data_IF_938339642045
#
_entry.id   IF_938339642045
#
_cell.length_a   1.000
_cell.length_b   1.000
_cell.length_c   1.000
_cell.angle_alpha   90.00
_cell.angle_beta   90.00
_cell.angle_gamma   90.00
#
_symmetry.space_group_name_H-M   'P 1'
#
loop_
_entity.id
_entity.type
_entity.pdbx_description
1 polymer ?
#
# COMPACT_ATOMS: atom_id res chain seq x y z
N UNK A 1 29.08 9.80 -16.49
CA UNK A 1 27.64 9.43 -15.76
C UNK A 1 27.18 9.86 -17.66
N UNK A 2 26.56 9.08 -18.12
CA UNK A 2 25.76 9.10 -20.07
C UNK A 2 24.21 9.23 -19.49
N UNK A 3 23.53 10.30 -20.33
CA UNK A 3 22.22 10.05 -20.21
C UNK A 3 21.55 9.04 -20.03
N UNK A 4 22.02 8.04 -21.08
CA UNK A 4 21.43 6.73 -21.22
C UNK A 4 21.48 6.00 -20.16
N UNK A 5 22.80 5.65 -19.12
CA UNK A 5 23.21 5.61 -17.86
C UNK A 5 22.26 5.86 -16.49
N UNK A 6 21.98 6.46 -16.81
CA UNK A 6 20.90 7.49 -15.82
C UNK A 6 19.67 7.37 -16.12
N UNK A 7 19.17 7.18 -17.26
CA UNK A 7 17.98 6.81 -17.47
C UNK A 7 18.28 4.75 -17.37
N UNK A 8 18.72 4.27 -17.33
CA UNK A 8 18.59 2.84 -17.09
C UNK A 8 18.54 2.28 -15.55
N UNK A 9 19.54 3.64 -15.14
CA UNK A 9 19.73 3.11 -13.67
C UNK A 9 18.31 3.94 -13.21
N UNK A 10 17.57 4.35 -13.26
CA UNK A 10 16.41 5.19 -13.36
C UNK A 10 15.15 4.26 -12.91
N UNK A 11 15.29 3.31 -14.36
CA UNK A 11 13.66 2.69 -14.53
C UNK A 11 14.23 1.54 -13.66
N UNK A 12 15.58 0.94 -13.37
CA UNK A 12 16.15 -0.18 -12.38
C UNK A 12 15.32 0.15 -10.88
N UNK A 13 15.09 1.03 -10.40
CA UNK A 13 15.24 1.82 -9.28
C UNK A 13 13.58 1.85 -9.34
N UNK A 14 12.75 2.46 -10.02
CA UNK A 14 11.82 2.15 -10.08
C UNK A 14 10.99 0.96 -10.38
N UNK A 15 11.40 0.01 -11.09
CA UNK A 15 11.00 -1.37 -11.39
C UNK A 15 10.79 -2.01 -9.89
N UNK A 16 12.63 -2.11 -9.06
CA UNK A 16 12.28 -2.73 -7.92
C UNK A 16 12.09 -2.56 -7.16
N UNK A 17 11.50 -0.96 -6.63
CA UNK A 17 10.52 -0.19 -6.05
C UNK A 17 9.59 -0.64 -5.69
N UNK A 18 8.98 -0.98 -6.91
CA UNK A 18 7.56 -0.90 -7.34
C UNK A 18 7.34 -2.86 -7.05
N UNK A 19 8.26 -3.60 -7.28
CA UNK A 19 8.15 -5.12 -6.90
C UNK A 19 8.35 -5.28 -5.06
N UNK A 20 8.99 -4.28 -4.37
CA UNK A 20 8.81 -4.10 -2.86
C UNK A 20 7.93 -3.74 -2.69
N UNK A 21 6.95 -2.31 -3.64
CA UNK A 21 5.80 -2.39 -2.89
C UNK A 21 4.81 -3.19 -2.92
N UNK A 22 4.37 -4.17 -4.07
CA UNK A 22 3.78 -5.08 -4.25
C UNK A 22 3.67 -6.63 -3.16
N UNK A 23 4.97 -6.49 -2.49
CA UNK A 23 5.05 -7.46 -1.15
C UNK A 23 5.18 -7.17 0.04
N UNK A 24 3.47 -6.20 -0.09
CA UNK A 24 2.78 -5.43 1.24
C UNK A 24 2.56 -6.84 1.93
N UNK A 25 2.15 -6.19 3.51
CA UNK A 25 1.87 -7.49 4.26
C UNK A 25 0.52 -7.51 4.06
N UNK A 26 -0.68 -8.26 3.46
CA UNK A 26 -1.80 -9.23 3.22
C UNK A 26 -2.69 -9.09 4.05
N UNK A 27 -1.81 -9.51 5.83
CA UNK A 27 -3.07 -9.70 6.88
C UNK A 27 -3.29 -7.96 7.09
N UNK A 28 -2.15 -7.03 7.34
CA UNK A 28 -2.54 -6.06 7.76
C UNK A 28 -3.27 -5.08 6.78
N UNK A 29 -3.31 -5.46 5.79
CA UNK A 29 -3.47 -4.99 4.77
C UNK A 29 -4.85 -5.26 4.41
N UNK A 30 -5.61 -6.63 4.59
CA UNK A 30 -6.97 -7.05 4.45
C UNK A 30 -7.60 -6.46 5.49
N UNK A 31 -7.19 -6.68 7.20
CA UNK A 31 -8.11 -6.29 8.35
C UNK A 31 -7.76 -4.64 8.04
N UNK A 32 -6.78 -3.77 7.94
CA UNK A 32 -6.94 -2.24 7.36
C UNK A 32 -7.88 -1.80 6.85
N UNK A 33 -7.65 -2.38 4.95
CA UNK A 33 -8.51 -1.99 4.92
C UNK A 33 -10.50 -2.59 4.99
N UNK A 34 -10.39 -3.80 5.54
CA UNK A 34 -11.60 -4.02 5.67
C UNK A 34 -12.26 -2.87 7.21
N UNK A 35 -11.38 -2.60 7.80
CA UNK A 35 -12.06 -1.83 9.26
C UNK A 35 -11.86 -0.22 8.48
N UNK A 36 -11.43 0.41 7.69
CA UNK A 36 -11.53 1.51 7.51
C UNK A 36 -12.66 1.76 6.04
N UNK A 37 -12.64 0.63 5.43
CA UNK A 37 -14.05 0.37 4.61
C UNK A 37 -15.49 0.80 5.37
N UNK A 38 -15.53 -0.53 6.68
CA UNK A 38 -16.62 -0.22 7.26
C UNK A 38 -17.03 1.14 7.67
N UNK A 39 -15.82 1.71 7.96
CA UNK A 39 -16.02 2.94 9.02
C UNK A 39 -16.68 4.42 7.86
N UNK A 40 -16.68 4.11 6.86
CA UNK A 40 -16.85 4.83 5.53
C UNK A 40 -17.77 4.49 4.38
N UNK A 41 -18.26 3.48 4.77
CA UNK A 41 -18.74 2.33 3.95
C UNK A 41 -20.14 2.82 3.48
N UNK A 42 -20.64 3.75 4.42
CA UNK A 42 -22.44 3.68 4.74
C UNK A 42 -22.63 5.35 4.21
N UNK A 43 -23.90 5.21 3.00
CA UNK A 43 -24.03 6.08 2.24
C UNK A 43 -24.36 7.75 3.73
N UNK A 44 -23.90 8.14 4.18
CA UNK A 44 -24.10 9.02 5.32
C UNK A 44 -22.99 9.17 6.41
N UNK A 45 -22.44 8.62 5.94
CA UNK A 45 -20.64 8.41 6.73
C UNK A 45 -20.34 10.57 7.11
N UNK A 46 -20.28 10.52 8.71
CA UNK A 46 -19.51 11.99 9.07
C UNK A 46 -18.20 12.39 8.50
N UNK A 47 -18.11 13.31 8.11
CA UNK A 47 -16.75 13.52 7.85
C UNK A 47 -15.62 13.30 8.76
N UNK A 48 -15.93 13.51 10.16
CA UNK A 48 -14.99 12.78 11.14
C UNK A 48 -14.75 11.41 11.02
N UNK A 49 -15.46 10.30 10.27
CA UNK A 49 -14.63 9.10 10.10
C UNK A 49 -14.16 9.03 8.88
N UNK A 50 -13.91 10.26 8.62
CA UNK A 50 -12.59 10.37 7.19
C UNK A 50 -11.54 10.00 8.12
N UNK A 51 -11.22 10.90 9.21
CA UNK A 51 -9.88 11.20 9.93
C UNK A 51 -9.87 9.74 10.51
N UNK A 52 -10.66 8.88 11.04
CA UNK A 52 -10.38 7.82 11.71
C UNK A 52 -10.29 6.70 10.96
N UNK A 53 -10.70 6.76 9.48
CA UNK A 53 -10.71 5.50 8.45
C UNK A 53 -9.31 5.77 7.70
N UNK A 54 -8.41 7.15 7.65
CA UNK A 54 -7.33 7.44 7.51
C UNK A 54 -6.02 6.79 8.52
N UNK A 55 -6.67 7.64 9.97
CA UNK A 55 -5.71 6.71 10.89
C UNK A 55 -5.53 4.88 10.74
N UNK A 56 -6.95 4.24 10.53
CA UNK A 56 -6.75 2.76 10.28
C UNK A 56 -6.00 2.57 9.39
N UNK A 57 -5.99 2.97 8.13
CA UNK A 57 -5.07 2.74 7.16
C UNK A 57 -3.44 2.69 7.37
N UNK A 58 -2.84 4.14 7.95
CA UNK A 58 -2.22 4.38 8.26
C UNK A 58 -1.09 3.48 9.35
N UNK A 59 -2.35 3.45 10.63
CA UNK A 59 -1.94 2.79 11.23
C UNK A 59 -1.61 1.31 10.77
N UNK A 60 -2.72 0.36 10.33
CA UNK A 60 -2.48 -0.18 9.74
C UNK A 60 -0.99 -1.04 8.27
N UNK A 61 -0.81 0.32 8.03
CA UNK A 61 -0.05 -0.09 6.99
C UNK A 61 1.53 0.09 7.63
N UNK A 62 1.82 0.94 8.73
CA UNK A 62 3.00 0.98 9.66
C UNK A 62 2.88 -0.30 10.41
N UNK A 63 2.28 -1.07 10.80
CA UNK A 63 2.48 -2.16 11.35
C UNK A 63 2.44 -3.52 10.56
N UNK A 64 2.09 -3.56 9.32
CA UNK A 64 2.31 -4.29 8.77
C UNK A 64 3.80 -3.97 7.42
N UNK A 65 4.02 -3.09 7.04
CA UNK A 65 5.05 -2.33 5.60
C UNK A 65 6.22 -1.40 6.23
N UNK A 66 5.14 0.09 6.97
CA UNK A 66 6.14 1.36 7.12
C UNK A 66 7.07 1.02 8.02
N UNK A 67 7.03 0.05 9.02
CA UNK A 67 7.73 -0.09 10.27
C UNK A 67 9.48 -0.40 9.33
N UNK A 68 8.96 -1.93 8.30
CA UNK A 68 10.17 -2.14 7.11
C UNK A 68 10.97 -0.68 6.66
N UNK A 69 9.90 0.33 5.94
CA UNK A 69 10.31 1.07 5.23
C UNK A 69 11.18 1.89 6.15
N UNK A 70 10.96 2.01 6.95
CA UNK A 70 11.53 2.91 8.25
C UNK A 70 13.31 2.22 8.54
N UNK A 71 12.92 1.29 8.78
CA UNK A 71 14.13 0.88 9.16
C UNK A 71 15.05 0.80 8.02
N UNK A 72 14.53 0.22 6.89
CA UNK A 72 15.67 0.71 5.41
C UNK A 72 16.07 1.90 5.72
N UNK A 73 15.33 3.02 5.51
CA UNK A 73 14.99 4.55 5.47
C UNK A 73 16.46 4.92 6.41
N UNK A 74 16.44 4.34 7.58
CA UNK A 74 17.14 4.24 8.34
C UNK A 74 19.38 3.63 8.38
N UNK A 75 18.68 2.74 8.07
CA UNK A 75 20.23 1.90 7.30
C UNK A 75 20.34 2.58 6.23
N UNK A 76 19.49 3.06 5.28
CA UNK A 76 20.13 4.54 3.87
C UNK A 76 20.68 5.33 4.84
N UNK A 77 20.44 6.13 5.87
CA UNK A 77 20.91 7.16 6.77
C UNK A 77 22.47 6.95 7.25
N UNK A 78 22.69 5.47 7.39
CA UNK A 78 23.63 5.35 8.64
C UNK A 78 24.68 4.43 7.20
N UNK A 79 24.43 5.04 6.09
CA UNK A 79 25.33 4.68 4.89
C UNK A 79 25.18 3.76 4.22
N UNK A 80 23.93 2.64 4.68
CA UNK A 80 24.27 1.28 3.71
C UNK A 80 23.29 1.90 2.57
N UNK A 81 24.21 1.35 1.31
CA UNK A 81 23.25 1.05 0.01
C UNK A 81 22.22 0.23 -0.20
N UNK A 82 20.73 0.13 0.09
CA UNK A 82 20.10 -0.72 0.00
C UNK A 82 20.15 -1.43 -1.48
N UNK A 83 21.12 -0.83 -2.41
CA UNK A 83 21.26 -1.02 -4.37
C UNK A 83 22.44 -1.08 -4.47
N UNK A 84 23.79 -1.76 -4.77
CA UNK A 84 24.77 -2.19 -4.93
C UNK A 84 25.36 -1.14 -6.29
N UNK A 85 26.25 -0.70 -5.89
CA UNK A 85 26.26 0.83 -7.05
C UNK A 85 25.18 1.73 -7.64
N UNK A 86 24.25 1.94 -6.94
CA UNK A 86 23.61 2.97 -7.03
C UNK A 86 23.90 4.22 -5.82
N UNK A 87 23.54 5.84 -6.35
CA UNK A 87 24.11 6.63 -5.75
C UNK A 87 22.67 6.80 -4.99
N UNK A 88 23.41 7.90 -3.58
CA UNK A 88 22.18 8.09 -2.61
C UNK A 88 20.76 8.66 -3.31
N UNK A 89 20.39 9.34 -4.51
CA UNK A 89 19.22 9.66 -4.85
C UNK A 89 18.04 8.32 -4.96
N UNK A 90 18.88 7.11 -5.89
CA UNK A 90 18.23 6.29 -6.02
C UNK A 90 17.79 5.45 -4.94
N UNK A 91 18.43 5.61 -3.63
CA UNK A 91 17.81 4.73 -2.44
C UNK A 91 17.18 5.35 -1.95
N UNK A 92 16.67 6.63 -2.08
CA UNK A 92 15.70 7.54 -1.52
C UNK A 92 14.33 7.01 -2.25
N UNK A 93 14.22 7.21 -3.83
CA UNK A 93 13.40 7.05 -4.54
C UNK A 93 13.22 5.69 -4.37
N UNK A 94 14.01 4.63 -4.52
CA UNK A 94 12.92 3.63 -4.18
C UNK A 94 12.29 3.57 -2.72
N UNK A 95 12.66 3.97 -1.85
CA UNK A 95 12.42 3.95 -0.28
C UNK A 95 11.37 4.77 -0.59
N UNK A 96 10.82 5.91 -1.03
CA UNK A 96 9.75 6.68 -1.57
C UNK A 96 8.58 5.97 -2.25
N UNK A 97 8.92 5.20 -3.21
CA UNK A 97 8.03 4.35 -4.47
C UNK A 97 7.92 3.19 -3.28
N UNK A 98 8.47 2.57 -2.85
CA UNK A 98 8.22 1.39 -2.12
C UNK A 98 7.46 1.57 -1.05
N UNK A 99 7.31 2.19 -0.52
CA UNK A 99 5.98 3.31 0.76
C UNK A 99 4.68 3.80 -0.30
N UNK A 100 5.00 4.32 -0.88
CA UNK A 100 3.73 4.69 -1.60
C UNK A 100 2.94 3.54 -2.78
N UNK A 101 3.57 2.55 -3.56
CA UNK A 101 3.45 1.27 -3.68
C UNK A 101 2.82 0.23 -2.96
N UNK A 102 3.31 0.58 -1.64
CA UNK A 102 2.80 -0.65 -0.95
C UNK A 102 1.47 0.23 -0.12
N UNK A 103 1.08 1.60 0.55
CA UNK A 103 0.07 2.31 0.87
C UNK A 103 -1.00 1.81 0.12
N UNK A 104 -0.79 2.68 -1.58
CA UNK A 104 -1.85 2.49 -2.33
C UNK A 104 -2.26 1.27 -3.14
N UNK A 105 -1.54 0.10 -3.43
CA UNK A 105 -1.71 -1.18 -3.83
C UNK A 105 -2.31 -1.67 -2.78
N UNK A 106 -2.29 -2.19 -1.66
CA UNK A 106 -1.98 -2.99 -0.77
C UNK A 106 -3.54 -2.20 0.49
N UNK A 107 -3.20 -1.06 0.96
CA UNK A 107 -4.44 -0.56 1.67
C UNK A 107 -5.63 0.17 1.12
N UNK A 108 -5.04 1.33 0.46
CA UNK A 108 -5.82 1.93 0.05
C UNK A 108 -6.85 1.51 -0.91
N UNK A 109 -6.16 0.98 -2.57
CA UNK A 109 -7.07 0.05 -3.33
C UNK A 109 -8.12 -0.35 -2.64
N UNK A 110 -8.16 -1.28 -1.98
CA UNK A 110 -9.19 -2.10 -1.59
C UNK A 110 -10.30 -1.26 -0.45
N UNK A 111 -10.04 -0.64 0.13
CA UNK A 111 -10.35 0.09 0.98
C UNK A 111 -11.51 1.46 0.31
N UNK A 112 -10.66 1.96 -0.64
CA UNK A 112 -11.43 2.55 -1.68
C UNK A 112 -12.59 1.66 -2.52
N UNK A 113 -12.43 0.43 -3.12
CA UNK A 113 -13.01 -0.12 -3.79
C UNK A 113 -14.51 -0.72 -2.17
N UNK A 114 -14.15 -1.23 -1.30
CA UNK A 114 -15.19 -1.02 -0.56
C UNK A 114 -15.72 -0.21 -0.39
N UNK A 115 -15.19 0.84 0.19
CA UNK A 115 -16.20 2.59 -0.08
C UNK A 115 -17.37 3.08 -0.75
N UNK A 116 -16.76 2.48 -2.32
CA UNK A 116 -17.50 3.07 -3.06
C UNK A 116 -18.55 1.83 -3.45
N UNK A 117 -18.37 0.41 -3.09
CA UNK A 117 -19.52 -0.24 -3.08
C UNK A 117 -20.61 -0.45 -1.65
N UNK A 118 -20.02 -0.05 -0.73
CA UNK A 118 -20.86 -0.42 0.15
C UNK A 118 -21.56 1.21 0.48
N UNK A 119 -21.45 2.24 -0.26
CA UNK A 119 -22.15 3.29 -0.35
C UNK A 119 -23.54 3.26 -0.90
N UNK A 120 -23.93 2.19 -2.14
CA UNK A 120 -24.36 1.92 -2.77
C UNK A 120 -25.72 1.28 -1.98
N UNK A 121 -25.45 0.67 -1.16
CA UNK A 121 -26.30 -0.51 -0.53
C UNK A 121 -27.06 0.85 0.35
N UNK A 122 -28.60 0.42 -0.01
CA UNK A 122 -29.28 1.52 0.63
C UNK A 122 -29.90 0.01 1.98
N UNK A 123 -29.81 -0.83 2.03
CA UNK A 123 -30.25 -1.67 3.52
C UNK A 123 -29.79 -1.09 4.92
N UNK A 124 -29.17 -0.09 5.07
CA UNK A 124 -28.71 0.11 6.28
C UNK A 124 -27.17 -1.21 7.06
N UNK A 125 -26.89 -1.70 5.63
CA UNK A 125 -25.70 -2.93 5.57
C UNK A 125 -24.75 -2.36 4.79
N UNK A 126 -24.54 -1.38 4.41
CA UNK A 126 -23.58 -1.05 3.56
C UNK A 126 -22.33 -1.13 4.23
N UNK A 127 -21.86 -1.08 5.61
CA UNK A 127 -20.47 -1.26 6.13
C UNK A 127 -20.00 -2.30 5.99
N UNK A 128 -20.94 -3.48 6.09
CA UNK A 128 -20.96 -4.94 6.27
C UNK A 128 -20.58 -5.03 4.64
N UNK A 129 -21.40 -4.49 3.86
CA UNK A 129 -21.23 -4.94 2.18
C UNK A 129 -19.42 -4.08 1.97
N UNK A 130 -19.06 -3.04 2.80
CA UNK A 130 -18.11 -1.92 2.43
C UNK A 130 -17.08 -3.09 3.11
N UNK A 131 -17.10 -3.78 3.87
CA UNK A 131 -16.25 -4.48 4.62
C UNK A 131 -15.53 -5.98 3.91
N UNK A 132 -17.13 -6.83 3.18
CA UNK A 132 -16.85 -7.72 2.56
C UNK A 132 -16.23 -7.79 0.81
N UNK A 133 -16.52 -6.47 0.73
CA UNK A 133 -15.23 -6.25 -0.61
C UNK A 133 -14.28 -5.71 -0.53
N UNK A 134 -13.78 -5.00 0.72
CA UNK A 134 -12.60 -4.67 0.72
C UNK A 134 -11.63 -5.79 1.00
N UNK A 135 -11.96 -6.95 1.77
CA UNK A 135 -11.90 -8.14 1.98
C UNK A 135 -11.15 -8.72 0.95
N UNK A 136 -12.76 -9.15 -0.40
CA UNK A 136 -12.47 -9.56 -1.28
C UNK A 136 -11.55 -9.02 -2.37
N UNK A 137 -11.34 -8.03 -2.85
CA UNK A 137 -10.29 -7.13 -3.41
C UNK A 137 -9.20 -7.16 -2.56
N UNK A 138 -9.04 -7.17 -1.35
CA UNK A 138 -7.49 -7.68 -0.57
C UNK A 138 -6.80 -8.48 -1.19
N UNK A 139 -7.78 -9.69 -1.28
CA UNK A 139 -7.44 -11.22 -1.38
C UNK A 139 -7.16 -11.49 -2.76
N UNK A 140 -8.22 -10.31 -3.64
CA UNK A 140 -7.72 -10.61 -4.97
C UNK A 140 -7.01 -10.10 -5.31
N UNK A 141 -6.25 -8.98 -5.05
CA UNK A 141 -4.91 -8.35 -5.45
C UNK A 141 -3.84 -9.30 -4.79
N UNK A 142 -3.82 -9.63 -3.49
CA UNK A 142 -3.29 -10.37 -2.55
C UNK A 142 -2.69 -11.56 -4.14
N UNK A 143 -3.93 -12.34 -4.39
CA UNK A 143 -3.51 -13.71 -5.30
C UNK A 143 -3.11 -13.64 -6.61
N UNK A 144 -3.33 -12.19 -7.24
CA UNK A 144 -3.21 -11.23 -8.75
C UNK A 144 -1.33 -11.22 -8.40
N UNK A 145 -1.06 -10.73 -7.51
CA UNK A 145 0.45 -10.68 -7.26
C UNK A 145 1.42 -11.55 -7.15
N UNK A 146 1.14 -12.65 -6.37
CA UNK A 146 1.08 -14.11 -6.17
C UNK A 146 1.54 -14.25 -7.24
N UNK A 147 0.39 -14.04 -8.32
CA UNK A 147 0.18 -15.15 -9.93
C UNK A 147 1.63 -14.79 -10.89
N UNK A 148 1.77 -13.35 -10.50
CA UNK A 148 2.50 -12.42 -11.39
C UNK A 148 3.92 -13.26 -10.62
N UNK A 149 4.38 -13.91 -9.88
CA UNK A 149 5.51 -14.16 -9.44
C UNK A 149 6.37 -13.35 -8.61
N UNK A 150 5.72 -12.46 -7.87
CA UNK A 150 6.02 -11.35 -6.92
C UNK A 150 6.28 -11.72 -5.89
N UNK A 151 5.42 -13.04 -5.28
CA UNK A 151 5.39 -13.16 -3.90
C UNK A 151 6.45 -14.87 -3.79
N UNK A 152 7.12 -14.92 -4.92
CA UNK A 152 8.23 -16.50 -4.88
C UNK A 152 9.44 -16.32 -4.68
#
# INVERSE_FOLDING_TARGET
MSLFSLFGDAADVVWQAIRLGLQFNPVFAVVGAAIAAGLLGYRKAPRERMFWAGSVIVVAWLAGDGLRVLARARDAYDGATLLNGTPVWGTILLLALWAVVSVVVGYLLPTWAGITVGRRVTHGTGWLAAMSIAVGASLGLSSLIAALGVLG
#
